data_IF_102940532993
#
_entry.id   IF_102940532993
#
_cell.length_a   1.000
_cell.length_b   1.000
_cell.length_c   1.000
_cell.angle_alpha   90.00
_cell.angle_beta   90.00
_cell.angle_gamma   90.00
#
_symmetry.space_group_name_H-M   'P 1'
#
loop_
_entity.id
_entity.type
_entity.pdbx_description
1 polymer ?
#
# COMPACT_ATOMS: atom_id res chain seq x y z
N UNK A 1 61.28 14.72 -39.46
CA UNK A 1 60.62 15.91 -38.99
C UNK A 1 59.57 15.33 -39.88
N UNK A 2 58.38 15.75 -39.66
CA UNK A 2 57.48 16.59 -38.63
C UNK A 2 56.23 15.80 -38.19
N UNK A 3 56.04 15.82 -36.29
CA UNK A 3 54.85 15.50 -35.61
C UNK A 3 53.74 16.43 -36.05
N UNK A 4 52.35 15.50 -36.02
CA UNK A 4 51.22 15.89 -35.51
C UNK A 4 50.37 14.91 -35.05
N UNK A 5 50.79 14.81 -33.96
CA UNK A 5 49.67 13.92 -33.02
C UNK A 5 48.32 14.98 -33.14
N UNK A 6 47.22 14.46 -33.44
CA UNK A 6 46.23 15.24 -32.97
C UNK A 6 45.46 14.65 -32.40
N UNK A 7 45.03 15.01 -31.37
CA UNK A 7 44.69 14.85 -30.16
C UNK A 7 42.93 15.21 -30.47
N UNK A 8 42.29 13.55 -30.67
CA UNK A 8 40.92 14.11 -30.22
C UNK A 8 40.11 14.13 -29.23
N UNK A 9 39.75 15.26 -28.49
CA UNK A 9 39.12 15.06 -27.29
C UNK A 9 37.99 14.67 -27.25
N UNK A 10 37.96 13.48 -26.33
CA UNK A 10 36.81 12.16 -25.97
C UNK A 10 35.81 13.43 -25.59
N UNK A 11 34.97 13.84 -25.56
CA UNK A 11 33.54 14.80 -24.91
C UNK A 11 33.02 13.38 -23.84
N UNK A 12 33.32 13.56 -22.92
CA UNK A 12 32.43 12.73 -22.07
C UNK A 12 32.05 13.80 -21.78
N UNK A 13 30.33 12.77 -22.53
CA UNK A 13 29.15 13.10 -22.20
C UNK A 13 28.30 12.93 -20.91
N UNK A 14 28.22 13.83 -20.12
CA UNK A 14 27.98 13.22 -19.25
C UNK A 14 26.55 13.55 -18.46
N UNK A 15 26.20 12.04 -18.59
CA UNK A 15 25.00 10.94 -18.51
C UNK A 15 24.62 11.76 -17.36
N UNK A 16 24.03 12.56 -17.05
CA UNK A 16 23.00 13.52 -16.23
C UNK A 16 22.52 12.14 -15.53
N UNK A 17 22.59 11.50 -14.42
CA UNK A 17 21.13 10.25 -14.06
C UNK A 17 20.17 11.07 -13.97
N UNK A 18 19.13 11.22 -14.98
CA UNK A 18 17.81 11.88 -14.46
C UNK A 18 17.23 10.79 -13.12
N UNK A 19 17.20 12.20 -12.21
CA UNK A 19 16.35 11.62 -11.02
C UNK A 19 15.12 11.08 -11.32
N UNK A 20 15.06 9.68 -11.21
CA UNK A 20 13.47 8.88 -11.41
C UNK A 20 13.00 9.63 -10.28
N UNK A 21 11.28 9.82 -10.37
CA UNK A 21 10.93 10.98 -9.38
C UNK A 21 11.24 9.60 -8.01
N UNK A 22 11.85 9.96 -6.94
CA UNK A 22 11.93 9.11 -5.72
C UNK A 22 10.37 8.41 -5.62
N UNK A 23 10.31 7.36 -6.13
CA UNK A 23 8.84 6.43 -5.86
C UNK A 23 8.35 7.06 -4.11
N UNK A 24 7.58 7.89 -4.17
CA UNK A 24 7.44 8.64 -2.88
C UNK A 24 7.11 7.74 -1.74
N UNK A 25 8.15 8.54 -0.90
CA UNK A 25 8.05 7.63 0.80
C UNK A 25 6.40 7.28 0.59
N UNK A 26 5.59 6.67 1.48
CA UNK A 26 4.49 6.78 2.14
C UNK A 26 4.23 8.17 2.94
N UNK A 27 3.13 8.82 2.80
CA UNK A 27 2.89 9.74 3.58
C UNK A 27 2.46 9.37 4.65
N UNK A 28 2.69 10.27 5.49
CA UNK A 28 2.41 9.94 7.37
C UNK A 28 1.15 9.96 7.30
N UNK A 29 0.19 9.70 6.76
CA UNK A 29 -1.21 9.35 6.82
C UNK A 29 -1.84 8.30 5.95
N UNK A 30 -0.89 7.86 5.25
CA UNK A 30 -0.94 6.74 4.74
C UNK A 30 -0.30 5.48 5.05
N UNK A 31 -1.30 3.72 5.20
CA UNK A 31 -0.94 2.76 5.87
C UNK A 31 -1.29 1.64 5.61
N UNK A 32 -1.23 0.31 5.98
CA UNK A 32 -1.65 -0.59 6.07
C UNK A 32 -2.14 -1.34 7.20
N UNK A 33 -3.24 -2.28 6.69
CA UNK A 33 -3.88 -3.04 8.56
C UNK A 33 -3.41 -4.32 7.72
N UNK A 34 -2.31 -5.26 8.35
CA UNK A 34 -2.22 -6.60 8.35
C UNK A 34 -3.10 -7.41 9.32
N UNK A 35 -4.07 -8.02 8.24
CA UNK A 35 -5.10 -8.76 9.11
C UNK A 35 -4.39 -9.73 10.23
N UNK A 36 -4.52 -10.12 11.24
CA UNK A 36 -4.44 -10.48 12.52
C UNK A 36 -5.23 -11.56 13.43
N UNK A 37 -5.21 -12.13 13.80
CA UNK A 37 -5.84 -12.76 15.17
C UNK A 37 -7.34 -12.66 15.13
N UNK A 38 -7.67 -12.99 13.33
CA UNK A 38 -9.13 -14.09 13.43
C UNK A 38 -8.35 -15.06 13.97
N UNK A 39 -9.53 -15.66 14.85
CA UNK A 39 -10.04 -17.50 15.16
C UNK A 39 -10.42 -18.02 14.03
N UNK A 40 -9.19 -19.15 13.74
CA UNK A 40 -10.00 -20.57 12.38
C UNK A 40 -10.58 -21.28 12.96
N UNK A 41 -11.47 -21.23 14.25
CA UNK A 41 -12.42 -22.09 14.58
C UNK A 41 -13.90 -21.06 14.37
N UNK A 42 -13.84 -19.79 14.08
CA UNK A 42 -14.90 -18.93 14.14
C UNK A 42 -15.08 -18.41 13.18
N UNK A 43 -15.45 -17.93 12.10
CA UNK A 43 -16.16 -17.31 11.15
C UNK A 43 -14.80 -17.34 10.29
N UNK A 44 -13.98 -16.66 10.62
CA UNK A 44 -12.23 -16.81 10.28
C UNK A 44 -11.97 -15.48 9.43
N UNK A 45 -12.72 -14.39 9.57
CA UNK A 45 -12.92 -13.29 8.14
C UNK A 45 -12.92 -12.13 9.00
N UNK A 46 -12.76 -11.15 8.52
CA UNK A 46 -12.99 -9.87 8.62
C UNK A 46 -14.06 -9.20 7.54
N UNK A 47 -14.89 -8.75 7.98
CA UNK A 47 -15.77 -8.16 7.04
C UNK A 47 -15.38 -6.92 6.60
N UNK A 48 -15.60 -6.92 5.35
CA UNK A 48 -15.57 -5.66 5.15
C UNK A 48 -16.81 -4.36 4.56
N UNK A 49 -17.13 -3.70 4.67
CA UNK A 49 -18.31 -3.09 4.64
C UNK A 49 -18.85 -1.94 3.77
N UNK A 50 -19.91 -1.53 3.31
CA UNK A 50 -20.36 0.10 2.71
C UNK A 50 -20.34 1.17 3.46
N UNK A 51 -20.19 0.99 4.91
CA UNK A 51 -20.31 2.20 5.71
C UNK A 51 -19.96 1.33 7.38
N UNK A 52 -18.96 2.90 8.09
CA UNK A 52 -18.38 2.15 9.16
C UNK A 52 -20.31 1.67 10.23
N UNK A 53 -19.74 0.60 11.16
CA UNK A 53 -20.55 0.01 11.41
C UNK A 53 -20.80 -1.71 11.06
N UNK A 54 -21.34 -2.11 12.29
CA UNK A 54 -21.60 -3.84 11.95
C UNK A 54 -22.90 -3.70 11.31
N UNK A 55 -23.85 -2.65 11.29
CA UNK A 55 -25.20 -2.53 10.80
C UNK A 55 -24.93 -2.02 8.94
N UNK A 56 -24.15 -1.97 8.44
CA UNK A 56 -23.57 -1.76 7.12
C UNK A 56 -23.76 -3.31 6.53
N UNK A 57 -24.30 -3.48 5.06
CA UNK A 57 -23.88 -4.38 4.05
C UNK A 57 -22.66 -4.37 4.24
N UNK A 58 -22.22 -5.94 4.01
CA UNK A 58 -20.48 -6.97 3.95
C UNK A 58 -21.12 -6.57 2.71
N UNK A 59 -19.68 -6.05 1.90
CA UNK A 59 -19.38 -6.11 0.23
C UNK A 59 -17.98 -6.96 -0.03
N UNK A 60 -17.22 -7.41 1.16
CA UNK A 60 -16.13 -7.95 0.79
C UNK A 60 -15.63 -9.03 2.26
N UNK A 61 -14.83 -9.97 1.96
CA UNK A 61 -14.09 -10.34 3.23
C UNK A 61 -12.93 -10.76 3.09
N UNK A 62 -11.95 -10.62 4.27
CA UNK A 62 -10.32 -10.73 4.42
C UNK A 62 -10.16 -11.31 5.14
N UNK A 63 -9.12 -12.09 5.21
CA UNK A 63 -8.57 -13.38 5.91
C UNK A 63 -7.21 -12.93 6.90
N UNK A 64 -6.86 -13.28 7.46
CA UNK A 64 -5.85 -13.44 8.57
C UNK A 64 -4.17 -13.80 7.29
N UNK A 65 -3.55 -13.00 6.95
CA UNK A 65 -1.96 -12.63 6.06
C UNK A 65 -2.42 -11.66 4.94
N UNK A 66 -4.00 -11.26 5.02
CA UNK A 66 -4.33 -10.31 3.59
C UNK A 66 -4.05 -8.99 4.39
N UNK A 67 -3.81 -7.81 3.88
CA UNK A 67 -3.54 -6.43 4.12
C UNK A 67 -4.77 -5.85 3.52
N UNK A 68 -4.80 -4.70 3.86
CA UNK A 68 -5.95 -3.20 3.24
C UNK A 68 -5.16 -2.03 3.26
N UNK A 69 -5.70 -1.42 2.77
CA UNK A 69 -4.21 0.06 2.38
C UNK A 69 -5.64 0.87 2.98
N UNK A 70 -4.88 2.04 3.63
CA UNK A 70 -5.77 2.62 4.17
C UNK A 70 -5.34 4.26 4.57
N UNK A 71 -5.82 5.43 4.38
CA UNK A 71 -5.41 6.95 4.84
C UNK A 71 -6.33 6.76 6.06
N UNK A 72 -5.32 6.85 7.11
CA UNK A 72 -5.85 7.15 8.68
C UNK A 72 -6.78 8.59 9.28
N UNK A 73 -6.80 9.70 8.34
CA UNK A 73 -7.56 10.46 8.18
C UNK A 73 -8.80 10.26 8.09
N UNK A 74 -9.41 8.91 7.30
CA UNK A 74 -10.80 8.68 6.64
C UNK A 74 -11.30 7.95 7.33
N UNK A 75 -10.43 7.48 8.92
CA UNK A 75 -10.78 6.78 9.74
C UNK A 75 -12.20 7.50 10.62
N UNK A 76 -13.02 6.36 10.94
CA UNK A 76 -14.00 7.31 11.87
C UNK A 76 -14.23 6.16 13.24
N UNK A 77 -13.80 6.56 14.54
CA UNK A 77 -13.65 5.92 15.71
C UNK A 77 -12.69 4.33 15.33
N UNK A 78 -13.53 3.53 15.51
CA UNK A 78 -12.68 1.78 15.21
C UNK A 78 -13.09 1.76 13.68
N UNK A 79 -13.20 2.15 12.76
CA UNK A 79 -13.36 1.44 11.56
C UNK A 79 -13.00 2.57 10.77
N UNK A 80 -12.36 1.89 9.76
CA UNK A 80 -11.65 2.61 8.66
C UNK A 80 -11.87 2.52 7.50
N UNK A 81 -11.64 3.62 6.20
CA UNK A 81 -12.03 3.09 4.86
C UNK A 81 -10.77 2.34 4.32
N UNK A 82 -11.00 1.06 3.83
CA UNK A 82 -9.59 0.72 2.63
C UNK A 82 -9.80 1.32 1.70
N UNK A 83 -9.06 1.61 0.55
CA UNK A 83 -8.58 2.37 -0.36
C UNK A 83 -8.12 1.12 -1.79
N UNK A 84 -7.99 0.14 -1.02
CA UNK A 84 -7.20 -1.02 -2.06
C UNK A 84 -6.87 -1.94 -0.84
N UNK A 85 -5.85 -3.37 -1.45
CA UNK A 85 -5.45 -4.08 -0.55
C UNK A 85 -4.75 -5.42 -1.11
N UNK A 86 -3.82 -6.32 -0.47
CA UNK A 86 -3.74 -7.92 -1.05
C UNK A 86 -4.47 -8.71 -0.45
N UNK A 87 -5.21 -9.10 -1.35
CA UNK A 87 -6.16 -10.60 -0.79
C UNK A 87 -5.94 -11.66 -1.31
N UNK A 88 -5.38 -12.72 -0.63
CA UNK A 88 -4.88 -14.11 -1.34
C UNK A 88 -3.89 -13.92 -2.22
N UNK A 89 -2.12 -12.78 -1.56
CA UNK A 89 -1.69 -12.54 -2.25
C UNK A 89 -1.67 -11.90 -3.88
N UNK A 90 -2.82 -11.31 -4.26
CA UNK A 90 -3.24 -10.24 -5.51
C UNK A 90 -3.55 -8.66 -4.88
N UNK A 91 -2.95 -8.15 -5.34
CA UNK A 91 -3.76 -6.66 -5.59
C UNK A 91 -4.91 -6.72 -5.95
N UNK A 92 -5.76 -6.00 -5.26
CA UNK A 92 -6.82 -5.89 -5.70
C UNK A 92 -7.34 -4.02 -5.46
N UNK A 93 -8.90 -3.79 -5.68
CA UNK A 93 -9.28 -2.56 -5.68
C UNK A 93 -10.29 -2.83 -4.59
N UNK A 94 -10.48 -3.55 -3.74
CA UNK A 94 -11.10 -3.32 -2.61
C UNK A 94 -11.45 -2.04 -2.17
N UNK A 95 -12.74 -1.75 -1.66
CA UNK A 95 -12.70 -0.25 -0.76
C UNK A 95 -14.09 -0.48 -0.46
N UNK A 96 -14.18 -0.19 0.69
CA UNK A 96 -15.15 -0.84 2.01
C UNK A 96 -14.65 -0.21 3.33
N UNK A 97 -15.32 -0.28 4.10
CA UNK A 97 -14.72 0.32 5.84
C UNK A 97 -15.07 -1.46 6.03
N UNK A 98 -13.69 -1.32 7.06
CA UNK A 98 -12.98 -2.30 8.27
C UNK A 98 -13.01 -1.93 9.31
N UNK A 99 -13.15 -2.95 10.46
CA UNK A 99 -12.91 -2.69 12.30
C UNK A 99 -11.38 -3.05 12.41
N UNK A 100 -10.71 -2.34 13.13
CA UNK A 100 -9.18 -1.78 12.94
C UNK A 100 -8.69 -2.75 14.10
N UNK A 101 -9.43 -3.68 14.87
CA UNK A 101 -9.44 -4.49 15.93
C UNK A 101 -8.33 -5.68 15.46
N UNK A 102 -8.60 -6.41 14.34
CA UNK A 102 -7.90 -7.10 13.76
C UNK A 102 -6.39 -6.70 12.87
N UNK A 103 -6.39 -5.41 13.12
CA UNK A 103 -4.87 -4.73 12.33
C UNK A 103 -3.65 -4.64 13.13
N UNK A 104 -3.07 -5.60 12.45
CA UNK A 104 -1.48 -5.21 13.00
C UNK A 104 -1.18 -4.20 11.83
N UNK A 105 -1.26 -2.27 12.18
CA UNK A 105 -0.96 -1.70 11.17
C UNK A 105 0.96 -1.57 10.97
N UNK A 106 0.63 -0.94 9.99
CA UNK A 106 2.20 -0.35 9.25
C UNK A 106 1.95 0.37 8.87
N UNK A 107 3.18 1.45 8.24
CA UNK A 107 3.87 2.35 7.59
C UNK A 107 3.39 2.29 5.95
#
# INVERSE_FOLDING_TARGET
MLHKVLCVIAACAALTPGLAPAQGAAEPWEGGCLVRGLDPNGDGFLSVRRGPGSENAEIARVRNGDALFLDHRKCQGKWCLAEGGVVGGRQTDIRGWFYTAWCEFYP
#
